data_IF_799112662883
#
_entry.id   IF_799112662883
#
_cell.length_a   1.000
_cell.length_b   1.000
_cell.length_c   1.000
_cell.angle_alpha   90.00
_cell.angle_beta   90.00
_cell.angle_gamma   90.00
#
_symmetry.space_group_name_H-M   'P 1'
#
loop_
_entity.id
_entity.type
_entity.pdbx_description
1 polymer ?
#
# COMPACT_ATOMS: atom_id res chain seq x y z
N UNK A 1 -31.55 -23.56 -22.90
CA UNK A 1 -31.15 -23.94 -21.36
C UNK A 1 -29.72 -23.32 -20.66
N UNK A 2 -29.78 -22.14 -21.35
CA UNK A 2 -28.74 -20.82 -21.09
C UNK A 2 -29.06 -19.85 -20.19
N UNK A 3 -30.68 -19.79 -20.52
CA UNK A 3 -31.33 -19.09 -19.15
C UNK A 3 -31.01 -19.11 -17.58
N UNK A 4 -31.42 -20.50 -17.53
CA UNK A 4 -31.04 -21.19 -15.88
C UNK A 4 -29.65 -20.69 -14.97
N UNK A 5 -28.52 -20.63 -15.63
CA UNK A 5 -27.37 -20.32 -15.11
C UNK A 5 -27.47 -19.00 -14.57
N UNK A 6 -28.00 -18.16 -15.30
CA UNK A 6 -27.63 -16.80 -15.12
C UNK A 6 -28.85 -16.24 -13.77
N UNK A 7 -30.32 -17.54 -12.89
CA UNK A 7 -30.37 -17.34 -12.47
C UNK A 7 -29.84 -17.73 -10.43
N UNK A 8 -28.76 -18.00 -10.98
CA UNK A 8 -28.34 -18.72 -10.05
C UNK A 8 -27.05 -17.65 -9.15
N UNK A 9 -26.43 -16.53 -10.06
CA UNK A 9 -26.29 -15.48 -9.22
C UNK A 9 -26.90 -15.05 -8.39
N UNK A 10 -26.82 -15.37 -6.79
CA UNK A 10 -27.26 -15.13 -5.68
C UNK A 10 -26.40 -14.36 -5.78
N UNK A 11 -27.14 -12.72 -5.31
CA UNK A 11 -26.68 -11.59 -4.97
C UNK A 11 -26.33 -11.83 -3.23
N UNK A 12 -25.04 -12.20 -3.45
CA UNK A 12 -24.54 -12.11 -2.70
C UNK A 12 -23.87 -11.18 -2.08
N UNK A 13 -24.92 -10.12 -1.29
CA UNK A 13 -25.26 -9.02 -0.66
C UNK A 13 -24.07 -8.61 0.34
N UNK A 14 -22.97 -7.87 0.24
CA UNK A 14 -21.74 -7.86 0.89
C UNK A 14 -21.86 -7.01 1.76
N UNK A 15 -22.42 -8.20 2.93
CA UNK A 15 -22.98 -7.30 4.37
C UNK A 15 -21.53 -7.11 5.06
N UNK A 16 -21.14 -5.93 4.89
CA UNK A 16 -19.47 -5.57 5.59
C UNK A 16 -20.02 -5.64 7.03
N UNK A 17 -19.32 -6.55 7.66
CA UNK A 17 -18.93 -6.43 9.20
C UNK A 17 -19.20 -5.32 10.08
N UNK A 18 -19.84 -4.83 11.05
CA UNK A 18 -19.53 -3.53 11.37
C UNK A 18 -17.65 -3.14 12.38
N UNK A 19 -17.42 -4.37 12.79
CA UNK A 19 -16.22 -3.79 13.19
C UNK A 19 -14.95 -3.85 12.11
N UNK A 20 -15.67 -3.66 10.42
CA UNK A 20 -14.71 -3.86 9.42
C UNK A 20 -13.91 -2.03 9.42
N UNK A 21 -14.50 -0.97 9.76
CA UNK A 21 -14.59 0.17 9.69
C UNK A 21 -13.23 0.67 10.85
N UNK A 22 -13.32 0.29 11.95
CA UNK A 22 -12.02 0.36 13.12
C UNK A 22 -11.20 -0.59 12.90
N UNK A 23 -11.18 -1.84 12.21
CA UNK A 23 -10.06 -2.62 12.48
C UNK A 23 -9.09 -2.01 10.91
N UNK A 24 -10.00 -1.54 9.89
CA UNK A 24 -9.15 -1.32 8.70
C UNK A 24 -8.12 -0.03 8.90
N UNK A 25 -9.36 1.17 9.62
CA UNK A 25 -8.64 2.96 10.21
C UNK A 25 -7.26 1.91 11.28
N UNK A 26 -7.23 1.05 11.93
CA UNK A 26 -6.06 0.64 13.21
C UNK A 26 -5.41 0.35 11.93
N UNK A 27 -5.01 -0.68 11.30
CA UNK A 27 -4.06 -1.39 10.25
C UNK A 27 -3.51 -0.05 9.59
N UNK A 28 -4.55 0.89 8.96
CA UNK A 28 -4.09 2.05 8.37
C UNK A 28 -3.21 2.99 9.39
N UNK A 29 -3.26 3.55 10.26
CA UNK A 29 -2.69 3.81 11.21
C UNK A 29 -1.38 3.02 11.27
N UNK A 30 -1.86 2.38 11.93
CA UNK A 30 -0.08 1.15 12.43
C UNK A 30 0.64 1.08 11.13
N UNK A 31 -0.12 0.72 9.93
CA UNK A 31 0.77 0.73 8.77
C UNK A 31 1.79 2.49 8.36
N UNK A 32 0.93 3.64 8.68
CA UNK A 32 1.65 4.44 7.76
C UNK A 32 2.36 4.63 9.24
N UNK A 33 2.49 4.35 10.70
CA UNK A 33 2.98 4.84 11.39
C UNK A 33 4.52 4.38 11.37
N UNK A 34 4.31 2.39 10.75
CA UNK A 34 5.72 1.50 10.82
C UNK A 34 6.16 2.14 9.78
N UNK A 35 6.15 2.26 8.70
CA UNK A 35 6.50 2.76 7.61
C UNK A 35 7.05 4.10 7.71
N UNK A 36 6.37 5.02 8.33
CA UNK A 36 7.25 6.50 8.98
C UNK A 36 8.81 6.22 9.51
N UNK A 37 8.36 5.88 10.75
CA UNK A 37 9.51 4.90 11.30
C UNK A 37 10.48 4.33 10.56
N UNK A 38 10.72 3.24 9.86
CA UNK A 38 11.54 2.23 9.42
C UNK A 38 11.98 3.87 8.26
N UNK A 39 11.28 4.20 7.05
CA UNK A 39 11.74 5.62 6.81
C UNK A 39 12.60 6.40 7.59
N UNK A 40 12.15 7.24 8.85
CA UNK A 40 13.38 8.09 9.58
C UNK A 40 14.27 7.62 10.11
N UNK A 41 14.13 5.98 10.82
CA UNK A 41 15.21 5.40 11.08
C UNK A 41 16.45 4.64 10.02
N UNK A 42 15.58 4.27 8.86
CA UNK A 42 16.76 4.04 7.66
C UNK A 42 17.70 5.30 7.47
N UNK A 43 17.15 6.33 7.39
CA UNK A 43 17.99 8.09 7.11
C UNK A 43 18.64 8.27 8.20
N UNK A 44 18.20 8.25 9.24
CA UNK A 44 19.30 8.35 10.01
C UNK A 44 19.89 7.45 10.39
N UNK A 45 20.28 5.91 9.92
CA UNK A 45 21.17 5.05 10.18
C UNK A 45 21.58 5.08 8.84
N UNK A 46 21.54 5.33 7.56
CA UNK A 46 22.16 5.07 6.54
C UNK A 46 23.66 5.65 6.50
N UNK A 47 24.18 6.63 7.22
CA UNK A 47 25.71 6.64 7.41
C UNK A 47 26.61 5.53 8.05
N UNK A 48 25.43 4.94 9.09
CA UNK A 48 25.90 4.22 9.56
C UNK A 48 26.28 2.51 8.91
N UNK A 49 25.26 1.96 8.72
CA UNK A 49 25.05 1.04 7.86
C UNK A 49 25.12 0.49 6.48
N UNK A 50 25.85 1.58 5.36
CA UNK A 50 25.82 1.74 4.49
C UNK A 50 24.87 1.43 3.32
N UNK A 51 25.45 1.38 2.06
CA UNK A 51 24.06 1.70 1.02
C UNK A 51 23.31 1.08 1.16
N UNK A 52 23.03 -0.28 1.47
CA UNK A 52 22.11 -0.92 1.49
C UNK A 52 20.80 -0.82 2.13
N UNK A 53 21.26 0.24 3.32
CA UNK A 53 19.83 0.72 4.68
C UNK A 53 19.40 2.13 3.76
N UNK A 54 20.07 2.47 2.86
CA UNK A 54 19.30 3.84 1.90
C UNK A 54 18.88 3.39 1.09
N UNK A 55 18.47 2.16 0.23
CA UNK A 55 17.97 1.24 -0.58
C UNK A 55 16.36 1.18 0.19
N UNK A 56 16.77 0.39 1.17
CA UNK A 56 15.50 0.14 2.27
C UNK A 56 14.96 1.27 2.59
N UNK A 57 15.39 2.28 2.78
CA UNK A 57 14.84 3.61 3.34
C UNK A 57 13.84 4.15 2.07
N UNK A 58 13.88 3.97 1.02
CA UNK A 58 13.49 4.63 0.11
C UNK A 58 12.44 3.38 -0.32
N UNK A 59 12.30 2.24 -0.22
CA UNK A 59 11.23 1.56 -0.70
C UNK A 59 10.54 2.23 1.00
N UNK A 60 10.73 2.21 2.29
CA UNK A 60 9.86 2.28 3.20
C UNK A 60 9.02 4.16 2.68
N UNK A 61 9.12 4.94 2.35
CA UNK A 61 9.33 5.76 1.76
C UNK A 61 8.02 6.01 0.54
N UNK A 62 8.65 4.96 -0.44
CA UNK A 62 7.08 4.64 -1.17
C UNK A 62 6.36 3.84 -0.71
N UNK A 63 6.18 2.68 0.28
CA UNK A 63 5.19 2.36 0.91
C UNK A 63 3.97 3.60 1.84
N UNK A 64 5.27 4.54 2.07
CA UNK A 64 4.05 5.49 3.12
C UNK A 64 3.64 6.15 2.23
N UNK A 65 4.05 6.86 0.73
CA UNK A 65 3.32 7.42 0.02
C UNK A 65 1.85 6.42 -0.91
N UNK A 66 2.24 4.97 -1.03
CA UNK A 66 1.08 4.47 -1.26
C UNK A 66 0.65 4.31 -0.24
N UNK A 67 0.21 4.47 1.21
CA UNK A 67 -0.29 4.76 1.61
C UNK A 67 -1.44 5.86 1.75
N UNK A 68 -1.01 6.80 0.79
CA UNK A 68 -1.97 8.01 0.72
C UNK A 68 -2.98 7.40 -0.36
N UNK A 69 -2.65 6.25 -0.70
CA UNK A 69 -4.08 6.11 -1.66
C UNK A 69 -5.54 5.88 -0.87
N UNK A 70 -5.59 5.40 0.23
CA UNK A 70 -6.62 5.11 1.38
C UNK A 70 -7.11 6.45 1.49
N UNK A 71 -7.03 7.69 1.57
CA UNK A 71 -7.09 8.80 1.51
C UNK A 71 -7.62 8.77 0.38
N UNK A 72 -7.52 8.59 -1.04
CA UNK A 72 -8.49 8.42 -1.92
C UNK A 72 -9.22 7.61 -2.14
N UNK A 73 -9.20 6.73 -1.39
CA UNK A 73 -10.79 5.73 -1.28
C UNK A 73 -11.73 6.57 -0.45
N UNK A 74 -10.99 7.10 0.76
CA UNK A 74 -11.76 7.78 1.35
C UNK A 74 -12.97 8.95 1.00
N UNK A 75 -12.24 9.62 0.36
CA UNK A 75 -12.63 10.87 -1.08
C UNK A 75 -13.35 10.32 -1.90
N UNK A 76 -12.81 9.37 -2.36
CA UNK A 76 -14.14 8.65 -3.24
C UNK A 76 -15.53 7.93 -3.08
N UNK A 77 -15.19 8.19 -2.12
CA UNK A 77 -16.64 7.57 -0.77
C UNK A 77 -17.82 8.55 -0.65
N UNK A 78 -17.08 9.87 -0.49
CA UNK A 78 -17.81 10.79 -0.16
C UNK A 78 -18.26 11.34 -1.37
N UNK A 79 -17.84 11.47 -2.21
CA UNK A 79 -17.52 11.84 -3.96
C UNK A 79 -18.83 10.87 -4.60
N UNK A 80 -18.19 9.73 -4.73
CA UNK A 80 -19.60 8.54 -5.42
C UNK A 80 -18.75 8.34 -6.69
N UNK A 81 -17.59 9.12 -7.31
CA UNK A 81 -16.87 8.99 -8.45
C UNK A 81 -16.05 7.64 -8.67
N UNK A 82 -16.60 6.99 -8.61
CA UNK A 82 -15.64 5.22 -9.01
C UNK A 82 -14.52 5.33 -9.94
N UNK A 83 -14.77 6.34 -10.80
CA UNK A 83 -13.91 6.16 -12.16
C UNK A 83 -12.52 7.14 -11.36
N UNK A 84 -12.64 8.35 -10.76
CA UNK A 84 -11.51 8.75 -9.96
C UNK A 84 -10.94 8.33 -8.97
N UNK A 85 -11.73 7.27 -8.38
CA UNK A 85 -11.12 6.24 -7.68
C UNK A 85 -10.33 4.96 -8.27
N UNK A 86 -10.42 4.82 -9.15
CA UNK A 86 -9.82 3.96 -9.59
C UNK A 86 -8.90 4.60 -10.19
N UNK A 87 -8.60 5.38 -11.03
CA UNK A 87 -7.83 6.47 -11.82
C UNK A 87 -6.44 6.22 -10.62
N UNK A 88 -6.55 6.94 -9.58
CA UNK A 88 -5.97 7.40 -8.67
C UNK A 88 -5.51 6.16 -7.85
N UNK A 89 -6.03 5.35 -7.74
CA UNK A 89 -5.70 3.76 -6.98
C UNK A 89 -4.72 2.81 -7.63
N UNK A 90 -4.52 3.18 -8.76
CA UNK A 90 -3.90 2.80 -9.72
C UNK A 90 -2.48 3.10 -10.61
N UNK A 91 -2.73 4.52 -9.81
CA UNK A 91 -1.38 5.38 -9.93
C UNK A 91 -0.67 4.96 -8.57
N UNK A 92 -0.74 4.65 -7.28
CA UNK A 92 -0.46 4.35 -6.52
C UNK A 92 0.19 3.53 -6.04
N UNK A 93 -0.56 2.34 -7.29
CA UNK A 93 0.22 1.36 -7.33
C UNK A 93 1.43 0.69 -7.72
N UNK A 94 1.55 2.18 -8.59
CA UNK A 94 3.64 2.00 -8.92
C UNK A 94 4.15 2.31 -7.95
N UNK A 95 3.83 2.99 -6.99
CA UNK A 95 5.17 3.38 -5.48
C UNK A 95 5.12 1.91 -4.81
N UNK A 96 4.12 0.87 -4.75
CA UNK A 96 4.69 -0.66 -4.78
C UNK A 96 5.68 -1.29 -5.18
N UNK A 97 5.22 -0.96 -6.76
CA UNK A 97 6.61 -1.53 -7.97
C UNK A 97 7.77 -0.38 -7.21
N UNK A 98 8.12 0.50 -7.12
CA UNK A 98 9.03 1.15 -7.01
C UNK A 98 9.52 0.57 -5.75
N UNK A 99 8.68 0.60 -4.51
CA UNK A 99 9.13 0.02 -3.30
C UNK A 99 9.71 -1.17 -3.58
N UNK A 100 9.43 -2.21 -4.44
CA UNK A 100 9.51 -3.70 -4.25
C UNK A 100 11.30 -3.81 -5.29
N UNK A 101 11.46 -2.81 -5.99
CA UNK A 101 12.60 -2.53 -6.64
C UNK A 101 13.63 -2.28 -6.26
N UNK A 102 13.25 -0.90 -5.10
CA UNK A 102 14.52 -0.58 -4.02
C UNK A 102 14.58 -1.61 -2.88
N UNK A 103 13.83 -2.44 -2.50
CA UNK A 103 14.02 -3.44 -1.93
C UNK A 103 14.63 -4.29 -2.05
N UNK A 104 14.77 -4.82 -3.75
CA UNK A 104 15.50 -5.77 -4.23
C UNK A 104 17.02 -5.35 -4.37
N UNK A 105 17.03 -3.94 -4.76
CA UNK A 105 18.70 -3.27 -4.74
C UNK A 105 18.96 -3.27 -3.39
N UNK A 106 17.95 -3.46 -2.69
CA UNK A 106 18.91 -2.83 -1.28
C UNK A 106 19.26 -4.39 -0.76
N UNK A 107 18.52 -5.61 -0.88
CA UNK A 107 19.32 -7.12 -0.97
C UNK A 107 20.55 -7.23 -1.76
N UNK A 108 20.35 -7.03 -2.73
CA UNK A 108 21.44 -7.08 -3.46
C UNK A 108 22.85 -6.47 -3.13
N UNK A 109 22.17 -5.14 -2.70
CA UNK A 109 23.54 -4.28 -2.08
C UNK A 109 24.00 -4.72 -0.50
N UNK A 110 22.97 -5.70 -0.27
CA UNK A 110 23.11 -6.18 0.98
C UNK A 110 24.25 -7.70 1.30
N UNK A 111 24.39 -8.35 0.18
CA UNK A 111 24.46 -10.28 -0.04
C UNK A 111 25.77 -10.12 -0.99
N UNK A 112 25.87 -8.83 -1.56
CA UNK A 112 27.07 -8.25 -2.34
C UNK A 112 28.22 -7.16 -1.95
N UNK A 113 28.57 -7.29 -0.63
CA UNK A 113 29.13 -6.11 0.05
C UNK A 113 30.45 -6.08 -0.99
N UNK A 114 30.70 -5.20 -1.75
CA UNK A 114 32.00 -4.48 -2.61
C UNK A 114 32.37 -3.43 -2.15
#
# INVERSE_FOLDING_TARGET
MASILVLLQVETSFHQPGYFLPVFAGMFLAGAVAWLIAAVLGFARARAFGPSVRWFSFASVCLLLFHLQFLAVGFGVLTKDNNLVFTILTFFNLFVLLAAICAIIGFIRLTSPR
#
